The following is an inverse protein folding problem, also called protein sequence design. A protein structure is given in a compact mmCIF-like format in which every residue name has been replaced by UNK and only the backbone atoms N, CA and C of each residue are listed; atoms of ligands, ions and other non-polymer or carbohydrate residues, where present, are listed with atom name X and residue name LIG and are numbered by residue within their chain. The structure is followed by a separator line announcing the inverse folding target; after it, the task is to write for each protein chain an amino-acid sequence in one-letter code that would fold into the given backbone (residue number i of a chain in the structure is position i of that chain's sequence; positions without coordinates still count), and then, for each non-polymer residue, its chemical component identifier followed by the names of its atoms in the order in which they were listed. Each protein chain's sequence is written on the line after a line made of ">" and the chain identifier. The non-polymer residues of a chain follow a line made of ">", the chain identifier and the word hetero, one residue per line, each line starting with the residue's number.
data_IF_906731151703
#
_entry.id   IF_906731151703
#
_cell.length_a   1.000
_cell.length_b   1.000
_cell.length_c   1.000
_cell.angle_alpha   90.00
_cell.angle_beta   90.00
_cell.angle_gamma   90.00
#
_symmetry.space_group_name_H-M   'P 1'
#
loop_
_entity.id
_entity.type
_entity.pdbx_description
1 polymer ?
#
# COMPACT_ATOMS: atom_id res chain seq x y z
N UNK A 1 25.20 17.33 23.29
CA UNK A 1 23.51 17.06 23.36
C UNK A 1 22.56 17.50 22.89
N UNK A 2 22.08 18.06 23.55
CA UNK A 2 20.74 19.55 23.12
C UNK A 2 20.32 19.67 21.25
N UNK A 3 21.33 20.57 21.15
CA UNK A 3 21.70 21.16 19.93
C UNK A 3 21.72 20.44 19.01
N UNK A 4 22.22 18.70 19.29
CA UNK A 4 23.15 18.27 18.47
C UNK A 4 21.72 17.25 18.23
N UNK A 5 20.92 16.98 19.36
CA UNK A 5 19.85 16.24 19.11
C UNK A 5 18.63 16.84 18.06
N UNK A 6 18.55 18.62 18.30
CA UNK A 6 17.66 18.76 17.80
C UNK A 6 18.05 19.17 16.22
N UNK A 7 18.76 19.10 15.77
CA UNK A 7 19.47 18.72 14.76
C UNK A 7 19.41 17.91 13.83
N UNK A 8 19.22 16.45 14.35
CA UNK A 8 19.27 15.54 13.81
C UNK A 8 17.39 15.22 14.28
N UNK A 9 16.75 15.47 15.13
CA UNK A 9 15.11 15.68 14.77
C UNK A 9 14.85 16.40 13.69
N UNK A 10 15.27 17.07 13.33
CA UNK A 10 14.57 18.50 11.83
C UNK A 10 14.75 17.97 10.96
N UNK A 11 16.26 17.22 11.27
CA UNK A 11 16.96 16.35 9.65
C UNK A 11 15.87 14.81 9.21
N UNK A 12 15.75 14.43 10.39
CA UNK A 12 15.12 12.62 10.29
C UNK A 12 13.48 12.80 10.38
N UNK A 13 13.20 14.41 10.53
CA UNK A 13 11.70 14.56 11.00
C UNK A 13 10.94 13.88 12.03
N UNK A 14 11.47 13.46 13.07
CA UNK A 14 10.95 12.72 14.57
C UNK A 14 11.77 13.43 15.86
N UNK A 15 10.56 13.45 17.17
CA UNK A 15 10.55 14.12 18.22
C UNK A 15 12.05 13.69 18.84
N UNK A 16 12.61 14.95 19.47
CA UNK A 16 13.25 14.87 20.26
C UNK A 16 14.19 13.50 21.06
N UNK A 17 12.65 13.47 21.72
CA UNK A 17 12.29 12.03 22.46
C UNK A 17 12.39 10.62 22.05
N UNK A 18 11.87 10.73 21.07
CA UNK A 18 11.90 9.20 20.31
C UNK A 18 13.88 9.04 19.22
N UNK A 19 13.88 10.07 19.27
CA UNK A 19 15.58 10.56 18.74
C UNK A 19 17.14 10.27 20.06
N UNK A 20 16.60 10.65 21.20
CA UNK A 20 17.16 10.33 22.55
C UNK A 20 17.04 8.68 22.47
N UNK A 21 16.42 8.19 22.96
CA UNK A 21 15.92 6.78 22.98
C UNK A 21 16.59 5.60 22.17
N UNK A 22 16.36 6.60 20.98
CA UNK A 22 17.26 5.37 19.72
C UNK A 22 18.29 5.34 19.87
N UNK A 23 19.17 6.82 20.10
CA UNK A 23 20.10 6.64 20.56
C UNK A 23 20.82 5.84 21.39
N UNK A 24 20.28 6.09 22.67
CA UNK A 24 20.57 5.59 23.75
C UNK A 24 20.78 3.89 23.50
N UNK A 25 19.72 3.30 23.20
CA UNK A 25 19.49 2.33 22.88
C UNK A 25 20.53 1.58 21.71
N UNK A 26 20.71 2.11 20.62
CA UNK A 26 22.13 1.90 20.06
C UNK A 26 22.88 2.05 20.72
N UNK A 27 23.41 3.02 21.72
CA UNK A 27 24.56 3.44 22.57
C UNK A 27 24.72 1.95 23.49
N UNK A 28 23.97 1.76 24.06
CA UNK A 28 23.68 0.21 25.00
C UNK A 28 24.39 -1.25 23.98
N UNK A 29 23.73 -1.24 22.93
CA UNK A 29 23.82 -2.32 22.00
C UNK A 29 25.24 -2.22 21.11
N UNK A 30 25.57 -1.34 20.63
CA UNK A 30 27.06 -1.41 20.53
C UNK A 30 28.20 -1.27 21.94
N UNK A 31 28.07 -0.97 22.84
CA UNK A 31 28.69 -0.12 23.49
C UNK A 31 29.49 1.11 23.49
N UNK A 32 28.76 2.22 22.95
CA UNK A 32 29.29 3.39 22.52
C UNK A 32 28.20 4.45 23.52
N UNK A 33 28.44 5.62 23.02
CA UNK A 33 28.25 7.14 24.00
C UNK A 33 26.85 7.35 23.11
N UNK A 34 25.51 7.92 23.47
CA UNK A 34 24.76 8.11 22.93
C UNK A 34 24.89 9.46 21.88
N UNK A 35 25.78 10.21 22.57
CA UNK A 35 26.30 11.16 21.51
C UNK A 35 27.24 10.97 20.52
N UNK A 36 27.72 10.22 20.52
CA UNK A 36 28.84 9.33 19.59
C UNK A 36 28.03 8.74 18.56
N UNK A 37 26.65 8.54 18.73
CA UNK A 37 25.63 7.75 17.37
C UNK A 37 24.78 8.69 17.23
N UNK A 38 24.52 10.12 17.88
CA UNK A 38 24.06 10.81 17.34
C UNK A 38 25.00 12.45 16.33
N UNK A 39 26.22 12.27 17.01
CA UNK A 39 26.99 12.28 15.76
C UNK A 39 27.26 11.28 14.36
N UNK A 40 26.91 10.51 14.59
CA UNK A 40 27.51 9.38 13.44
C UNK A 40 25.56 9.94 12.34
N UNK A 41 24.93 9.91 13.05
CA UNK A 41 23.67 10.18 12.23
C UNK A 41 23.61 11.54 12.16
N UNK A 42 24.37 13.05 12.07
CA UNK A 42 24.06 14.41 11.89
C UNK A 42 25.62 14.04 10.34
N UNK A 43 26.46 12.68 10.13
CA UNK A 43 27.32 12.54 9.30
C UNK A 43 28.35 12.75 9.34
N UNK A 44 29.08 12.58 10.87
CA UNK A 44 30.13 12.05 11.10
C UNK A 44 30.64 10.57 11.10
N UNK A 45 31.89 10.26 11.32
CA UNK A 45 32.12 8.71 11.18
C UNK A 45 31.68 7.86 11.89
N UNK A 46 31.40 6.42 11.59
CA UNK A 46 30.83 5.55 12.03
C UNK A 46 31.20 4.95 13.20
N UNK A 47 30.77 4.80 14.58
CA UNK A 47 31.89 4.28 15.76
C UNK A 47 32.27 2.51 15.16
N UNK A 48 33.31 2.52 15.45
CA UNK A 48 33.73 1.03 15.37
C UNK A 48 33.96 -0.02 16.68
N UNK A 49 33.11 -0.84 16.30
CA UNK A 49 32.67 -1.28 18.28
C UNK A 49 33.72 -1.54 18.99
N UNK A 50 33.90 -1.30 20.35
CA UNK A 50 34.71 -2.09 21.51
C UNK A 50 34.00 -3.22 21.62
N UNK A 51 34.80 -4.60 21.02
CA UNK A 51 34.94 -5.43 21.75
C UNK A 51 34.72 -5.86 22.58
N UNK A 52 33.56 -6.11 23.61
CA UNK A 52 33.03 -6.57 24.97
C UNK A 52 32.74 -7.57 25.37
N UNK A 53 33.44 -8.85 26.59
CA UNK A 53 33.30 -10.51 26.90
C UNK A 53 31.78 -10.40 27.33
N UNK A 54 31.09 -12.02 26.80
CA UNK A 54 30.63 -12.42 27.64
C UNK A 54 30.54 -12.57 29.14
N UNK A 55 29.26 -12.81 29.93
CA UNK A 55 29.17 -13.25 31.04
C UNK A 55 28.13 -14.60 30.81
N UNK A 56 28.77 -16.12 31.16
CA UNK A 56 27.80 -17.13 31.27
C UNK A 56 26.80 -16.88 32.37
N UNK A 57 25.25 -17.60 32.33
CA UNK A 57 24.17 -17.69 33.17
C UNK A 57 24.33 -18.85 33.87
N UNK A 58 23.58 -18.50 35.13
CA UNK A 58 22.49 -19.51 35.74
C UNK A 58 22.02 -18.93 37.01
N UNK A 59 21.15 -19.64 37.95
CA UNK A 59 19.85 -19.96 37.71
C UNK A 59 18.57 -19.67 38.14
N UNK A 60 17.00 -20.07 37.84
CA UNK A 60 16.07 -19.78 38.69
C UNK A 60 16.05 -20.81 39.99
N UNK A 61 14.98 -20.48 40.57
CA UNK A 61 13.62 -21.74 40.68
C UNK A 61 12.08 -20.91 41.15
N UNK A 62 11.16 -21.19 39.89
CA UNK A 62 10.38 -21.77 40.57
C UNK A 62 9.13 -21.55 41.48
N UNK A 63 7.93 -21.84 41.93
CA UNK A 63 6.73 -20.96 41.83
C UNK A 63 5.71 -21.25 43.21
N UNK A 64 4.42 -20.45 43.39
CA UNK A 64 3.82 -20.60 44.35
C UNK A 64 2.65 -20.31 43.89
N UNK A 65 1.85 -21.34 44.12
CA UNK A 65 0.11 -21.24 43.51
C UNK A 65 -0.76 -21.08 44.87
N UNK A 66 -1.93 -20.52 44.60
CA UNK A 66 -2.88 -20.43 45.55
C UNK A 66 -4.19 -20.36 44.89
N UNK A 67 -4.91 -21.00 44.76
CA UNK A 67 -6.56 -20.48 43.94
C UNK A 67 -7.44 -20.47 45.78
N UNK A 68 -8.44 -19.56 45.40
CA UNK A 68 -9.79 -19.80 46.09
C UNK A 68 -10.63 -18.56 44.73
N UNK A 69 -11.94 -19.90 45.23
CA UNK A 69 -12.97 -19.55 44.58
C UNK A 69 -13.98 -18.52 45.00
N UNK A 70 -14.71 -17.84 44.34
CA UNK A 70 -15.94 -18.15 43.67
C UNK A 70 -17.17 -16.49 44.46
N UNK A 71 -17.57 -15.82 43.96
CA UNK A 71 -19.51 -15.51 44.04
C UNK A 71 -19.89 -14.73 42.86
N UNK A 72 -21.27 -15.84 42.32
CA UNK A 72 -21.83 -14.88 41.63
C UNK A 72 -23.11 -14.08 42.20
N UNK A 73 -23.67 -12.96 42.18
CA UNK A 73 -24.86 -12.32 42.39
C UNK A 73 -25.26 -11.63 41.25
N UNK A 74 -26.38 -12.89 40.40
CA UNK A 74 -27.52 -11.99 39.62
C UNK A 74 -28.83 -12.23 40.03
N UNK A 75 -29.47 -10.97 40.30
CA UNK A 75 -30.62 -10.32 40.64
C UNK A 75 -31.07 -9.26 39.80
N UNK A 76 -32.25 -8.82 39.45
CA UNK A 76 -33.57 -8.94 39.11
C UNK A 76 -33.87 -7.94 39.05
N UNK A 77 -34.56 -7.54 37.29
CA UNK A 77 -35.58 -6.54 36.84
C UNK A 77 -36.56 -6.12 37.87
N UNK A 78 -36.68 -5.02 37.32
CA UNK A 78 -38.36 -3.93 38.01
C UNK A 78 -38.12 -2.64 37.11
N UNK A 79 -38.96 -2.12 36.24
CA UNK A 79 -38.91 -1.01 35.45
C UNK A 79 -39.75 0.33 35.24
N UNK A 80 -39.13 1.30 34.94
CA UNK A 80 -40.42 2.24 34.71
C UNK A 80 -40.76 3.29 35.57
N UNK A 81 -40.21 5.01 36.15
CA UNK A 81 -40.42 5.98 34.86
C UNK A 81 -40.20 6.91 35.91
N UNK A 82 -39.51 7.88 34.77
CA UNK A 82 -39.21 9.08 34.91
C UNK A 82 -38.00 10.33 34.63
N UNK A 83 -38.00 10.71 33.64
CA UNK A 83 -36.81 11.46 32.54
C UNK A 83 -36.14 12.07 33.56
N UNK A 84 -34.60 12.54 33.59
CA UNK A 84 -33.86 12.98 33.56
C UNK A 84 -32.48 13.33 32.24
N UNK A 85 -32.41 14.32 31.55
CA UNK A 85 -31.75 14.52 30.08
C UNK A 85 -30.37 14.07 30.55
N UNK A 86 -29.89 13.31 29.37
CA UNK A 86 -29.22 12.42 28.75
C UNK A 86 -28.30 13.48 28.81
N UNK A 87 -27.20 13.69 29.49
CA UNK A 87 -25.85 14.21 29.82
C UNK A 87 -25.29 12.85 28.86
N UNK A 88 -24.70 12.61 27.81
CA UNK A 88 -23.87 12.26 27.42
C UNK A 88 -22.85 12.06 28.06
N UNK A 89 -22.73 11.27 29.34
CA UNK A 89 -20.86 10.88 29.57
C UNK A 89 -20.66 9.92 28.32
N UNK A 90 -20.04 10.70 27.68
CA UNK A 90 -18.80 9.83 26.85
C UNK A 90 -18.13 8.88 28.27
N UNK A 91 -18.89 7.48 28.21
CA UNK A 91 -17.97 6.40 28.39
C UNK A 91 -17.17 6.11 27.51
N UNK A 92 -15.35 7.03 27.73
CA UNK A 92 -14.24 6.14 26.98
C UNK A 92 -14.23 4.53 27.38
N UNK A 93 -14.48 3.57 26.66
CA UNK A 93 -14.06 2.47 26.94
C UNK A 93 -12.66 2.35 27.71
N UNK A 94 -12.79 1.98 29.16
CA UNK A 94 -11.19 1.62 29.67
C UNK A 94 -10.27 1.05 28.84
N UNK A 95 -9.47 1.95 28.39
CA UNK A 95 -7.95 1.12 27.85
C UNK A 95 -7.94 -0.05 28.77
N UNK A 96 -8.57 -1.49 28.07
CA UNK A 96 -8.20 -2.55 28.53
C UNK A 96 -6.53 -2.62 28.41
N UNK A 97 -6.01 -2.74 29.97
CA UNK A 97 -4.62 -2.87 29.88
C UNK A 97 -4.27 -4.20 29.14
N UNK A 98 -4.11 -4.30 28.39
CA UNK A 98 -3.41 -5.50 27.86
C UNK A 98 -2.03 -5.75 28.58
N UNK A 99 -1.92 -6.86 29.10
CA UNK A 99 -0.31 -7.40 29.26
C UNK A 99 0.59 -6.41 28.59
N UNK A 100 1.58 -6.06 29.80
CA UNK A 100 2.64 -5.17 28.32
C UNK A 100 3.25 -6.39 27.81
N UNK A 101 3.29 -6.88 26.72
CA UNK A 101 3.25 -7.64 25.71
C UNK A 101 4.43 -6.55 24.57
N UNK A 102 5.56 -6.46 24.77
CA UNK A 102 6.46 -6.12 23.90
C UNK A 102 6.29 -5.95 22.74
N UNK A 103 6.24 -5.01 22.11
CA UNK A 103 5.68 -5.04 20.66
C UNK A 103 6.79 -5.92 19.79
N UNK A 104 6.54 -6.34 18.57
CA UNK A 104 6.96 -8.16 17.72
C UNK A 104 8.50 -7.26 17.43
N UNK A 105 9.57 -7.76 16.81
CA UNK A 105 10.47 -7.08 15.67
C UNK A 105 9.95 -6.66 14.41
N UNK A 106 10.70 -5.38 14.31
CA UNK A 106 10.13 -4.99 13.16
C UNK A 106 9.71 -6.03 12.11
N UNK A 107 10.92 -6.74 11.59
CA UNK A 107 11.18 -7.41 10.43
C UNK A 107 10.25 -8.85 10.59
N UNK A 108 9.33 -9.43 12.00
CA UNK A 108 8.23 -10.21 12.35
C UNK A 108 6.70 -9.53 11.71
N UNK A 109 7.29 -7.81 12.37
CA UNK A 109 5.71 -6.79 12.07
C UNK A 109 5.81 -6.30 10.55
N UNK A 110 6.99 -7.34 9.45
CA UNK A 110 6.81 -6.86 8.09
C UNK A 110 6.27 -8.09 7.34
N UNK A 111 6.94 -9.22 7.66
CA UNK A 111 7.04 -10.09 7.25
C UNK A 111 5.63 -11.53 7.17
N UNK A 112 5.29 -11.67 8.50
CA UNK A 112 4.48 -12.46 9.33
C UNK A 112 2.75 -11.97 8.02
N UNK A 113 2.56 -10.30 8.38
CA UNK A 113 1.44 -10.34 7.68
C UNK A 113 1.73 -10.38 6.51
N UNK A 114 2.56 -9.92 5.42
CA UNK A 114 2.81 -9.81 4.41
C UNK A 114 2.19 -11.41 3.48
N UNK A 115 3.22 -12.60 4.25
CA UNK A 115 3.15 -13.92 3.91
C UNK A 115 1.68 -14.61 4.27
N UNK A 116 1.08 -14.28 5.12
CA UNK A 116 -0.54 -14.07 5.52
C UNK A 116 -1.26 -13.24 4.46
N UNK A 117 -1.20 -12.24 4.59
CA UNK A 117 -1.92 -11.18 2.95
C UNK A 117 -1.50 -11.93 1.79
N UNK A 118 -0.76 -12.56 1.47
CA UNK A 118 -0.35 -13.31 0.09
C UNK A 118 -0.74 -14.87 0.29
N UNK A 119 -0.97 -15.00 1.16
CA UNK A 119 -1.61 -16.88 1.11
C UNK A 119 -3.26 -16.48 1.07
N UNK A 120 -3.78 -15.29 1.77
CA UNK A 120 -5.44 -15.02 1.52
C UNK A 120 -5.53 -14.70 -0.17
N UNK A 121 -4.74 -13.66 -0.05
CA UNK A 121 -4.95 -13.30 -1.35
C UNK A 121 -5.18 -14.15 -2.79
N UNK A 122 -3.82 -15.25 -2.85
CA UNK A 122 -3.43 -16.51 -3.66
C UNK A 122 -4.58 -17.24 -3.66
N UNK A 123 -5.33 -17.45 -2.31
CA UNK A 123 -6.58 -18.55 -2.25
C UNK A 123 -7.81 -17.72 -2.95
N UNK A 124 -8.16 -16.58 -2.02
CA UNK A 124 -8.76 -15.52 -3.07
C UNK A 124 -9.13 -15.57 -4.65
N UNK A 125 -7.25 -15.67 -5.10
CA UNK A 125 -7.71 -15.50 -6.51
C UNK A 125 -7.92 -17.12 -7.28
N UNK A 126 -7.48 -18.11 -6.47
CA UNK A 126 -8.41 -19.74 -6.85
C UNK A 126 -9.69 -19.82 -6.87
N UNK A 127 -10.20 -19.36 -5.70
CA UNK A 127 -11.77 -19.22 -5.35
C UNK A 127 -12.82 -18.55 -6.51
N UNK A 128 -12.10 -17.44 -6.83
CA UNK A 128 -12.56 -16.50 -7.78
C UNK A 128 -12.28 -17.26 -9.01
N UNK A 129 -11.19 -17.79 -9.55
CA UNK A 129 -10.87 -18.06 -10.51
C UNK A 129 -12.26 -19.55 -11.08
N UNK A 130 -12.52 -20.35 -10.04
CA UNK A 130 -13.48 -21.29 -10.16
C UNK A 130 -15.33 -20.75 -9.85
N UNK A 131 -15.41 -19.44 -9.01
CA UNK A 131 -16.59 -18.73 -9.18
C UNK A 131 -16.76 -18.26 -10.89
N UNK A 132 -15.94 -17.81 -11.14
CA UNK A 132 -15.35 -16.92 -12.62
C UNK A 132 -16.19 -17.86 -13.79
N UNK A 133 -15.52 -19.22 -13.32
CA UNK A 133 -15.63 -20.34 -14.89
C UNK A 133 -16.86 -20.65 -14.59
N UNK A 134 -17.98 -20.51 -13.77
CA UNK A 134 -19.65 -20.84 -13.93
C UNK A 134 -19.97 -19.39 -14.90
N UNK A 135 -19.60 -17.84 -14.49
CA UNK A 135 -20.21 -16.82 -14.92
C UNK A 135 -19.89 -16.42 -16.96
N UNK A 136 -18.64 -17.67 -17.40
CA UNK A 136 -17.88 -17.37 -18.21
C UNK A 136 -18.26 -18.38 -19.41
N UNK A 137 -18.88 -19.64 -18.75
CA UNK A 137 -18.70 -20.94 -19.70
C UNK A 137 -19.81 -20.23 -21.22
N UNK A 138 -20.12 -19.48 -20.97
CA UNK A 138 -20.96 -19.58 -22.33
C UNK A 138 -19.98 -18.38 -23.25
N UNK A 139 -19.18 -18.35 -22.89
CA UNK A 139 -18.16 -17.28 -23.40
C UNK A 139 -16.68 -17.85 -23.74
N UNK A 140 -16.54 -19.49 -23.81
CA UNK A 140 -15.32 -19.88 -24.07
C UNK A 140 -15.16 -20.18 -25.49
N UNK A 141 -14.09 -19.53 -26.00
CA UNK A 141 -14.25 -19.65 -26.91
C UNK A 141 -12.43 -20.36 -27.62
N UNK A 142 -11.98 -20.92 -28.61
CA UNK A 142 -10.93 -21.36 -28.66
C UNK A 142 -10.13 -20.46 -29.93
N UNK A 143 -8.81 -20.35 -29.11
CA UNK A 143 -7.77 -19.66 -30.02
C UNK A 143 -6.65 -20.72 -30.29
N UNK A 144 -6.75 -21.00 -31.74
CA UNK A 144 -5.73 -21.37 -32.85
C UNK A 144 -4.23 -21.25 -32.83
N UNK A 145 -3.57 -22.35 -31.71
CA UNK A 145 -2.39 -22.43 -31.51
C UNK A 145 -1.23 -22.92 -32.83
N UNK A 146 0.17 -22.79 -32.74
CA UNK A 146 0.75 -23.13 -33.48
C UNK A 146 1.09 -24.61 -33.00
N UNK A 147 0.48 -25.34 -32.33
CA UNK A 147 0.46 -27.47 -32.49
C UNK A 147 -1.01 -27.33 -31.13
N UNK A 148 -1.58 -26.98 -30.93
CA UNK A 148 -2.84 -27.02 -29.55
C UNK A 148 -3.86 -25.62 -29.75
N UNK A 149 -4.91 -25.65 -29.68
CA UNK A 149 -5.58 -24.96 -29.40
C UNK A 149 -6.00 -24.67 -27.95
N UNK A 150 -5.86 -23.35 -27.29
CA UNK A 150 -5.69 -23.21 -26.31
C UNK A 150 -7.40 -22.52 -25.67
N UNK A 151 -7.68 -22.89 -24.89
CA UNK A 151 -9.15 -22.34 -24.33
C UNK A 151 -8.49 -20.66 -23.82
N UNK A 152 -10.14 -20.17 -24.41
CA UNK A 152 -10.15 -18.48 -24.12
C UNK A 152 -11.21 -18.02 -23.87
N UNK A 153 -11.66 -16.87 -22.89
CA UNK A 153 -12.61 -16.56 -23.36
C UNK A 153 -13.21 -15.25 -23.58
N UNK A 154 -14.20 -14.78 -24.26
CA UNK A 154 -13.99 -13.48 -25.22
C UNK A 154 -14.87 -12.40 -23.90
N UNK A 155 -14.42 -11.42 -24.21
CA UNK A 155 -14.64 -10.59 -23.08
C UNK A 155 -14.47 -8.90 -23.90
N UNK A 156 -15.33 -8.07 -23.09
CA UNK A 156 -15.30 -6.83 -23.89
C UNK A 156 -14.04 -6.15 -23.11
N UNK A 157 -13.30 -5.09 -23.61
CA UNK A 157 -12.28 -4.70 -22.85
C UNK A 157 -12.76 -3.62 -21.66
N UNK A 158 -14.24 -3.20 -21.68
CA UNK A 158 -14.18 -2.22 -20.77
C UNK A 158 -14.81 -2.65 -19.75
N UNK A 159 -15.82 -3.24 -19.80
CA UNK A 159 -16.59 -3.83 -18.40
C UNK A 159 -15.46 -4.78 -18.04
N UNK A 160 -14.56 -5.88 -18.99
CA UNK A 160 -13.97 -6.48 -18.27
C UNK A 160 -12.73 -5.96 -17.24
N UNK A 161 -12.19 -4.92 -17.79
CA UNK A 161 -11.24 -3.65 -16.74
C UNK A 161 -11.93 -3.64 -15.61
N UNK A 162 -13.02 -2.91 -15.64
CA UNK A 162 -14.12 -2.32 -14.70
C UNK A 162 -14.47 -3.36 -13.89
N UNK A 163 -14.57 -4.33 -14.01
CA UNK A 163 -15.32 -5.90 -13.22
C UNK A 163 -13.84 -5.82 -12.40
N UNK A 164 -12.98 -6.19 -13.58
CA UNK A 164 -11.53 -6.65 -12.63
C UNK A 164 -11.40 -5.64 -11.32
N UNK A 165 -11.74 -3.84 -11.28
CA UNK A 165 -11.27 -3.18 -10.78
C UNK A 165 -12.08 -2.96 -9.34
N UNK A 166 -13.59 -3.20 -10.05
CA UNK A 166 -14.03 -3.15 -8.51
C UNK A 166 -14.09 -4.51 -7.74
N UNK A 167 -14.24 -5.67 -8.18
CA UNK A 167 -13.88 -7.13 -7.51
C UNK A 167 -12.57 -6.87 -7.29
N UNK A 168 -11.47 -6.77 -7.76
CA UNK A 168 -9.95 -6.40 -6.69
C UNK A 168 -10.20 -5.21 -5.99
N UNK A 169 -10.86 -4.28 -5.75
CA UNK A 169 -11.66 -2.92 -4.52
C UNK A 169 -11.90 -3.83 -3.18
N UNK A 170 -12.93 -5.19 -3.80
CA UNK A 170 -13.54 -5.86 -2.65
C UNK A 170 -12.68 -6.34 -1.85
N UNK A 171 -11.88 -7.21 -2.96
CA UNK A 171 -10.75 -7.87 -2.47
C UNK A 171 -9.58 -7.09 -1.47
N UNK A 172 -9.56 -6.36 -1.74
CA UNK A 172 -8.55 -5.39 -1.43
C UNK A 172 -9.08 -4.96 -0.30
N UNK A 173 -10.29 -4.66 -0.02
CA UNK A 173 -10.62 -3.57 1.66
C UNK A 173 -11.16 -5.36 2.03
N UNK A 174 -11.56 -6.53 2.29
CA UNK A 174 -11.41 -7.74 2.97
C UNK A 174 -10.24 -7.83 3.53
N UNK A 175 -8.65 -8.04 2.33
CA UNK A 175 -7.55 -8.43 2.59
C UNK A 175 -6.91 -7.00 3.36
N UNK A 176 -7.33 -6.02 3.78
CA UNK A 176 -7.15 -5.35 4.64
C UNK A 176 -7.06 -5.29 5.92
N UNK A 177 -8.60 -6.01 6.02
CA UNK A 177 -9.09 -5.98 7.25
C UNK A 177 -8.64 -7.06 7.93
N UNK A 178 -8.24 -8.45 6.68
CA UNK A 178 -7.56 -9.19 7.33
C UNK A 178 -6.18 -9.63 7.75
N UNK A 179 -5.78 -8.39 7.20
CA UNK A 179 -3.83 -8.21 6.93
C UNK A 179 -3.69 -7.39 8.29
N UNK A 180 -4.65 -6.33 8.28
CA UNK A 180 -4.33 -5.66 10.15
C UNK A 180 -5.10 -6.45 11.26
N UNK A 181 -5.50 -7.36 11.13
CA UNK A 181 -6.29 -8.14 12.47
C UNK A 181 -5.81 -9.74 13.04
N UNK A 182 -5.52 -10.24 11.21
CA UNK A 182 -4.98 -11.16 11.24
C UNK A 182 -3.85 -11.93 12.05
N UNK A 183 -2.68 -11.06 11.94
CA UNK A 183 -1.57 -11.38 12.80
C UNK A 183 -1.60 -11.73 14.45
N UNK A 184 -2.53 -10.45 14.85
CA UNK A 184 -2.97 -10.24 16.43
C UNK A 184 -3.79 -11.79 16.54
N UNK A 185 -4.12 -12.34 15.80
CA UNK A 185 -5.22 -13.60 16.33
C UNK A 185 -4.24 -14.70 16.46
N UNK A 186 -2.80 -14.78 15.95
CA UNK A 186 -2.09 -15.74 16.15
C UNK A 186 -0.57 -15.66 17.33
N UNK A 187 -0.31 -14.18 17.48
CA UNK A 187 0.38 -13.66 18.40
C UNK A 187 -0.01 -12.21 18.95
N UNK A 188 -0.24 -12.48 20.05
CA UNK A 188 -0.35 -10.57 21.00
C UNK A 188 0.17 -9.90 20.83
N UNK A 189 1.70 -10.19 20.41
CA UNK A 189 2.51 -8.63 20.57
C UNK A 189 2.90 -8.34 18.62
N UNK A 190 1.62 -8.99 18.19
CA UNK A 190 1.29 -8.48 17.12
C UNK A 190 0.09 -7.58 16.53
N UNK A 191 -0.90 -7.46 18.06
CA UNK A 191 -1.94 -6.45 17.96
C UNK A 191 -1.30 -5.26 17.34
N UNK A 192 -2.71 -4.72 16.72
CA UNK A 192 -2.39 -3.04 16.83
C UNK A 192 -3.27 -2.43 16.88
N UNK A 193 -3.50 -0.86 17.07
CA UNK A 193 -4.45 -0.47 17.41
C UNK A 193 -5.09 0.62 15.96
N UNK A 194 -6.27 1.25 15.89
CA UNK A 194 -6.85 2.06 15.22
C UNK A 194 -7.60 0.82 14.25
N UNK A 195 -8.25 2.23 13.31
CA UNK A 195 -9.14 1.47 12.36
C UNK A 195 -8.91 0.19 11.47
N UNK A 196 -9.67 -0.57 10.89
CA UNK A 196 -9.61 -1.83 10.22
C UNK A 196 -8.67 -1.78 8.97
N UNK A 197 -8.35 -1.10 7.90
CA UNK A 197 -7.33 -0.73 6.85
C UNK A 197 -8.40 -1.20 5.66
N UNK A 198 -9.51 -0.68 6.00
CA UNK A 198 -10.67 -1.00 4.54
C UNK A 198 -10.38 -0.16 3.50
N UNK A 199 -10.30 0.89 3.66
CA UNK A 199 -10.21 2.20 2.69
C UNK A 199 -8.68 1.89 1.99
N UNK A 200 -7.77 1.92 2.43
CA UNK A 200 -6.43 1.76 1.66
C UNK A 200 -6.01 0.23 0.59
N UNK A 201 -6.80 -0.73 1.54
CA UNK A 201 -6.92 -2.36 1.06
C UNK A 201 -7.85 -1.85 -0.23
N UNK A 202 -8.96 -1.37 -0.23
CA UNK A 202 -9.88 -1.00 -1.63
C UNK A 202 -9.37 -0.17 -2.74
N UNK A 203 -8.32 0.85 -2.32
CA UNK A 203 -7.40 1.89 -3.14
C UNK A 203 -6.82 1.22 -4.41
N UNK A 204 -5.66 0.30 -3.40
CA UNK A 204 -4.93 -0.93 -3.78
C UNK A 204 -5.21 -1.71 -4.56
N UNK A 205 -6.38 -2.10 -4.09
CA UNK A 205 -7.09 -3.26 -5.01
C UNK A 205 -8.07 -2.75 -6.17
N UNK A 206 -8.63 -1.56 -5.98
CA UNK A 206 -8.99 -0.76 -7.03
C UNK A 206 -8.12 -0.44 -8.64
N UNK A 207 -6.70 -0.04 -7.81
CA UNK A 207 -5.72 0.30 -8.97
C UNK A 207 -4.87 -1.01 -9.35
N UNK A 208 -4.88 -2.30 -8.67
CA UNK A 208 -4.07 -3.26 -9.01
C UNK A 208 -5.14 -4.36 -9.81
N UNK A 209 -6.52 -4.29 -9.92
CA UNK A 209 -7.39 -4.53 -10.67
C UNK A 209 -7.82 -3.97 -11.93
N UNK A 210 -7.51 -2.93 -11.96
CA UNK A 210 -7.46 -2.00 -13.57
C UNK A 210 -6.26 -2.60 -13.96
N UNK A 211 -5.25 -2.56 -13.29
CA UNK A 211 -3.83 -2.93 -14.15
C UNK A 211 -3.90 -4.11 -14.71
N UNK A 212 -4.44 -5.30 -13.98
CA UNK A 212 -4.57 -6.68 -14.20
C UNK A 212 -5.50 -6.67 -15.36
N UNK A 213 -6.76 -6.05 -14.93
CA UNK A 213 -7.55 -6.24 -16.49
C UNK A 213 -6.95 -5.63 -17.93
N UNK A 214 -6.37 -4.55 -17.48
CA UNK A 214 -6.05 -4.01 -18.24
C UNK A 214 -4.58 -4.94 -19.44
N UNK A 215 -3.69 -5.45 -18.36
CA UNK A 215 -2.49 -6.21 -19.15
C UNK A 215 -3.32 -7.77 -19.13
N UNK A 216 -4.26 -8.25 -18.91
CA UNK A 216 -5.31 -9.41 -19.29
C UNK A 216 -5.72 -9.24 -20.86
N UNK A 217 -6.09 -8.27 -20.64
CA UNK A 217 -7.02 -7.97 -22.33
C UNK A 217 -5.96 -7.01 -23.25
N UNK A 218 -5.46 -5.92 -23.17
CA UNK A 218 -4.32 -5.23 -23.84
C UNK A 218 -2.65 -6.25 -23.98
N UNK A 219 -2.41 -6.96 -23.14
CA UNK A 219 -0.88 -7.79 -23.23
C UNK A 219 -1.18 -9.34 -23.27
N UNK A 220 -1.85 -9.73 -23.05
CA UNK A 220 -2.14 -11.41 -23.12
C UNK A 220 -3.55 -11.57 -24.14
N UNK A 221 -4.09 -11.35 -24.11
CA UNK A 221 -5.11 -10.82 -25.29
C UNK A 221 -5.08 -10.88 -26.92
N UNK A 222 -6.01 -12.19 -27.42
CA UNK A 222 -5.85 -11.99 -28.76
C UNK A 222 -7.10 -11.29 -29.39
N UNK A 223 -7.15 -10.29 -30.45
CA UNK A 223 -8.09 -9.74 -30.56
C UNK A 223 -8.82 -11.12 -31.69
N UNK A 224 -10.32 -11.04 -31.53
CA UNK A 224 -11.29 -11.90 -32.52
C UNK A 224 -11.46 -11.80 -33.88
N UNK A 225 -12.27 -12.25 -34.23
CA UNK A 225 -13.14 -11.87 -35.43
C UNK A 225 -14.42 -10.75 -35.37
N UNK A 226 -14.79 -10.88 -34.13
CA UNK A 226 -15.74 -10.40 -33.70
C UNK A 226 -15.34 -9.00 -33.21
N UNK A 227 -15.75 -7.85 -34.27
CA UNK A 227 -15.07 -6.22 -33.68
C UNK A 227 -15.23 -6.29 -32.07
N UNK A 228 -14.36 -5.56 -31.39
CA UNK A 228 -14.55 -5.02 -29.99
C UNK A 228 -14.66 -5.91 -28.96
N UNK A 229 -14.67 -7.46 -29.52
CA UNK A 229 -13.81 -8.84 -28.23
C UNK A 229 -12.56 -9.00 -28.49
N UNK A 230 -12.69 -9.35 -27.53
CA UNK A 230 -10.63 -9.92 -27.20
C UNK A 230 -10.69 -11.19 -26.17
N UNK A 231 -9.93 -12.19 -26.78
CA UNK A 231 -9.75 -13.33 -26.24
C UNK A 231 -8.65 -13.39 -24.78
N UNK A 232 -9.36 -13.75 -24.18
CA UNK A 232 -8.34 -13.73 -22.91
C UNK A 232 -7.91 -15.10 -22.39
N UNK A 233 -6.40 -15.68 -23.09
CA UNK A 233 -6.39 -17.33 -22.60
C UNK A 233 -6.69 -17.38 -20.98
N UNK A 234 -7.39 -18.87 -20.86
CA UNK A 234 -7.65 -19.11 -19.41
C UNK A 234 -7.03 -19.58 -18.46
N UNK A 235 -5.70 -19.92 -19.16
CA UNK A 235 -4.55 -20.70 -18.31
C UNK A 235 -3.85 -19.64 -17.54
N UNK A 236 -3.78 -18.24 -18.56
CA UNK A 236 -3.03 -16.52 -17.99
C UNK A 236 -4.27 -16.28 -17.15
N UNK A 237 -5.41 -15.78 -17.69
CA UNK A 237 -6.07 -15.11 -16.71
C UNK A 237 -6.09 -16.24 -14.74
N UNK A 238 -6.19 -17.28 -15.27
CA UNK A 238 -5.90 -18.36 -13.38
C UNK A 238 -5.00 -17.59 -12.45
N UNK A 239 -3.42 -17.98 -13.52
CA UNK A 239 -2.38 -17.28 -13.17
C UNK A 239 -2.33 -16.07 -12.89
N UNK A 240 -2.45 -15.17 -13.24
CA UNK A 240 -3.01 -13.80 -12.89
C UNK A 240 -3.58 -13.63 -11.77
N UNK A 241 -4.74 -14.16 -12.29
CA UNK A 241 -5.79 -14.17 -10.48
C UNK A 241 -5.20 -14.69 -9.02
N UNK A 242 -4.51 -15.37 -9.38
CA UNK A 242 -4.06 -16.49 -8.14
C UNK A 242 -2.49 -15.54 -7.42
N UNK A 243 -1.75 -15.43 -8.63
CA UNK A 243 -0.33 -14.56 -8.29
C UNK A 243 -0.44 -12.77 -8.43
N UNK A 244 -1.38 -12.50 -8.95
CA UNK A 244 -2.15 -10.89 -8.70
C UNK A 244 -2.43 -10.67 -7.29
N UNK A 245 -3.64 -11.96 -6.93
CA UNK A 245 -3.95 -12.09 -5.28
C UNK A 245 -2.83 -12.16 -4.12
N UNK A 246 -2.04 -12.82 -4.61
CA UNK A 246 -1.10 -12.89 -4.08
C UNK A 246 -0.32 -11.61 -3.53
N UNK A 247 -0.03 -11.01 -4.79
CA UNK A 247 0.69 -9.82 -4.48
C UNK A 247 -0.06 -9.00 -3.93
N UNK A 248 -1.48 -8.12 -4.86
CA UNK A 248 -2.09 -7.95 -3.61
C UNK A 248 -2.52 -7.84 -1.90
N UNK A 249 -2.43 -8.73 -1.85
CA UNK A 249 -3.03 -9.97 -0.94
C UNK A 249 -1.37 -9.22 0.53
N UNK A 250 -0.22 -9.33 -0.23
CA UNK A 250 0.98 -9.30 0.57
C UNK A 250 0.96 -7.50 0.57
N UNK A 251 1.48 -6.60 -0.97
CA UNK A 251 0.90 -5.13 -0.44
C UNK A 251 -0.06 -4.69 0.49
N UNK A 252 -1.22 -5.24 0.38
CA UNK A 252 -2.25 -4.55 1.12
C UNK A 252 -1.74 -4.73 2.93
N UNK A 253 -1.61 -5.84 3.46
CA UNK A 253 -1.17 -6.41 4.97
C UNK A 253 -0.05 -5.50 4.68
N UNK A 254 1.01 -5.29 4.34
CA UNK A 254 2.17 -4.65 4.24
C UNK A 254 2.08 -3.46 4.75
N UNK A 255 0.94 -2.57 4.02
CA UNK A 255 0.32 -0.97 4.11
C UNK A 255 -0.51 -0.85 5.13
N UNK A 256 -1.13 -1.64 5.83
CA UNK A 256 -1.77 -2.00 6.73
C UNK A 256 -1.16 -2.02 7.99
N UNK A 257 -0.04 -2.97 7.89
CA UNK A 257 0.90 -3.18 9.45
C UNK A 257 1.89 -1.40 9.60
N UNK A 258 2.73 -1.03 8.12
CA UNK A 258 3.47 -0.09 8.78
C UNK A 258 3.09 1.44 8.99
N UNK A 259 1.63 1.24 8.51
CA UNK A 259 0.68 2.53 9.44
C UNK A 259 -0.05 2.00 10.97
N UNK A 260 0.40 1.16 11.48
CA UNK A 260 -0.34 0.73 12.07
C UNK A 260 0.63 0.88 13.69
N UNK A 261 -0.46 1.44 14.54
CA UNK A 261 0.33 1.16 15.96
C UNK A 261 0.08 0.02 16.70
N UNK A 262 1.36 -0.46 17.06
CA UNK A 262 1.62 -1.57 17.90
C UNK A 262 0.94 -1.25 19.26
N UNK A 263 -0.15 -2.62 19.88
CA UNK A 263 -0.96 -2.24 20.98
C UNK A 263 0.11 -2.40 22.18
N UNK A 264 0.98 -2.80 22.50
CA UNK A 264 1.79 -3.21 23.31
C UNK A 264 3.16 -1.86 23.59
N UNK A 265 2.44 -0.91 23.33
CA UNK A 265 3.39 0.56 23.44
C UNK A 265 2.86 0.91 25.16
N UNK A 266 3.96 2.05 25.16
CA UNK A 266 3.91 2.46 26.65
C UNK A 266 3.29 3.96 26.59
N UNK A 267 2.56 4.51 27.55
CA UNK A 267 1.56 5.69 27.66
C UNK A 267 2.55 6.57 27.03
N UNK A 268 3.53 7.02 26.91
CA UNK A 268 4.62 7.39 26.72
C UNK A 268 4.93 7.57 24.75
N UNK A 269 5.07 6.07 24.70
CA UNK A 269 5.27 6.15 23.94
C UNK A 269 3.75 6.32 22.35
N UNK A 270 2.88 6.27 22.79
CA UNK A 270 1.64 6.12 21.75
C UNK A 270 1.54 7.59 21.60
N UNK A 271 1.96 8.76 22.13
CA UNK A 271 1.95 10.04 21.89
C UNK A 271 2.46 10.35 20.19
N UNK A 272 4.18 9.94 20.52
CA UNK A 272 4.89 10.16 19.39
C UNK A 272 4.50 9.40 18.34
N UNK A 273 4.04 7.93 18.92
CA UNK A 273 3.86 7.07 17.28
C UNK A 273 2.37 7.79 17.03
N UNK A 274 1.55 8.15 16.95
CA UNK A 274 0.41 8.91 16.33
C UNK A 274 0.99 10.05 15.84
N UNK A 275 2.01 10.49 16.08
CA UNK A 275 2.68 11.89 14.86
C UNK A 275 3.29 11.23 13.98
N UNK A 276 4.52 9.98 14.10
CA UNK A 276 5.16 9.11 13.10
C UNK A 276 4.01 9.01 12.27
N UNK A 277 2.93 7.79 12.46
CA UNK A 277 1.87 7.29 11.82
C UNK A 277 1.18 8.43 11.20
N UNK A 278 1.44 9.69 11.78
CA UNK A 278 0.39 10.88 10.66
C UNK A 278 1.47 11.29 9.19
N UNK A 279 2.75 11.09 9.78
CA UNK A 279 3.95 11.37 8.54
C UNK A 279 3.73 10.71 7.94
N UNK A 280 3.54 9.22 7.98
CA UNK A 280 3.95 8.10 7.43
C UNK A 280 2.50 7.64 6.58
N UNK A 281 1.54 8.03 7.30
CA UNK A 281 0.59 7.90 6.64
C UNK A 281 0.38 8.57 5.16
N UNK A 282 0.53 9.86 5.43
CA UNK A 282 0.58 10.93 4.36
C UNK A 282 1.86 10.82 3.02
N UNK A 283 2.68 10.26 3.64
CA UNK A 283 3.65 9.81 3.08
C UNK A 283 3.25 8.70 1.37
N UNK A 284 2.03 7.94 2.05
CA UNK A 284 1.84 6.72 1.20
C UNK A 284 0.42 7.15 0.88
N UNK A 285 -0.37 7.69 1.28
CA UNK A 285 -1.78 8.50 0.47
C UNK A 285 -1.30 9.01 -0.63
N UNK A 286 -0.41 9.90 -0.53
CA UNK A 286 -0.07 11.04 -1.30
C UNK A 286 0.36 10.01 -3.09
N UNK A 287 0.96 9.40 -3.09
CA UNK A 287 1.38 8.48 -4.00
C UNK A 287 0.20 7.61 -4.65
N UNK A 288 -0.50 6.97 -3.65
CA UNK A 288 -1.64 6.01 -3.59
C UNK A 288 -2.69 7.08 -4.61
N UNK A 289 -3.37 8.03 -4.11
CA UNK A 289 -4.10 8.88 -5.15
C UNK A 289 -3.67 9.25 -6.17
N UNK A 290 -2.38 9.83 -6.01
CA UNK A 290 -1.57 10.45 -7.24
C UNK A 290 -1.81 8.73 -8.72
N UNK A 291 -1.47 7.90 -7.81
CA UNK A 291 -1.55 6.70 -9.06
C UNK A 291 -2.57 6.52 -9.18
N UNK A 292 -3.91 6.33 -8.34
CA UNK A 292 -5.20 6.58 -8.84
C UNK A 292 -5.94 7.60 -9.96
N UNK A 293 -5.68 8.71 -9.80
CA UNK A 293 -5.72 9.81 -10.81
C UNK A 293 -4.92 9.53 -12.22
N UNK A 294 -4.23 9.52 -11.92
CA UNK A 294 -3.34 8.63 -13.08
C UNK A 294 -4.14 7.45 -13.89
N UNK A 295 -4.31 6.29 -13.37
CA UNK A 295 -5.13 5.16 -13.90
C UNK A 295 -6.51 6.14 -14.50
N UNK A 296 -7.08 7.07 -14.13
CA UNK A 296 -7.93 7.94 -14.61
C UNK A 296 -8.14 8.54 -15.97
N UNK A 297 -7.07 9.20 -15.72
CA UNK A 297 -6.37 10.05 -16.79
C UNK A 297 -6.31 9.48 -18.09
N UNK A 298 -5.17 8.05 -17.53
CA UNK A 298 -5.05 7.10 -18.67
C UNK A 298 -6.13 6.39 -19.06
N UNK A 299 -7.47 6.27 -18.71
CA UNK A 299 -8.32 5.43 -19.11
C UNK A 299 -8.94 6.63 -19.94
N UNK A 300 -9.16 7.88 -19.71
CA UNK A 300 -9.88 8.63 -20.54
C UNK A 300 -8.82 9.47 -21.49
N UNK A 301 -8.17 8.84 -22.26
CA UNK A 301 -6.94 9.07 -22.84
C UNK A 301 -6.88 7.86 -23.68
N UNK A 302 -6.68 6.97 -22.83
CA UNK A 302 -7.20 5.44 -23.84
C UNK A 302 -8.55 5.75 -24.96
N UNK A 303 -9.63 5.80 -24.08
CA UNK A 303 -11.01 6.18 -24.44
C UNK A 303 -11.10 7.25 -25.85
N UNK A 304 -10.20 8.40 -25.44
CA UNK A 304 -9.84 9.71 -26.78
C UNK A 304 -9.47 8.78 -28.27
N UNK A 305 -8.33 7.74 -27.96
CA UNK A 305 -7.45 7.36 -28.71
C UNK A 305 -8.25 6.64 -29.74
N UNK A 306 -9.53 5.70 -28.55
CA UNK A 306 -10.37 4.78 -29.70
C UNK A 306 -11.70 5.33 -30.46
N UNK A 307 -11.80 6.43 -29.57
CA UNK A 307 -13.17 6.95 -30.68
C UNK A 307 -12.47 7.76 -31.45
N UNK A 308 -11.65 8.56 -31.47
CA UNK A 308 -10.52 9.06 -32.40
C UNK A 308 -9.69 8.33 -33.25
N UNK A 309 -9.65 7.02 -33.85
CA UNK A 309 -8.53 6.36 -33.94
C UNK A 309 -7.90 6.75 -35.20
N UNK A 310 -8.49 7.71 -36.27
CA UNK A 310 -7.46 8.68 -37.32
C UNK A 310 -7.46 9.52 -36.94
N UNK A 311 -7.16 10.47 -35.64
CA UNK A 311 -6.58 11.52 -35.33
C UNK A 311 -5.58 11.09 -33.80
N UNK A 312 -5.16 9.85 -33.42
CA UNK A 312 -4.83 9.04 -32.96
C UNK A 312 -3.62 9.46 -32.89
N UNK A 313 -2.88 9.49 -33.77
CA UNK A 313 -1.40 10.41 -33.70
C UNK A 313 -1.32 11.46 -33.71
N UNK A 314 -2.32 12.60 -33.83
CA UNK A 314 -2.31 14.31 -33.92
C UNK A 314 -2.93 14.16 -32.16
N UNK A 315 -3.58 13.63 -31.60
CA UNK A 315 -3.70 13.45 -30.26
C UNK A 315 -2.81 13.29 -29.26
N UNK A 316 -2.16 12.00 -29.60
CA UNK A 316 -0.97 11.97 -28.97
C UNK A 316 0.38 13.01 -28.96
N UNK A 317 0.51 13.23 -29.97
CA UNK A 317 1.15 14.54 -30.15
C UNK A 317 0.56 15.59 -29.36
N UNK A 318 -1.03 16.42 -29.41
CA UNK A 318 -1.25 17.45 -28.52
C UNK A 318 -1.11 16.71 -26.76
N UNK A 319 -1.15 15.80 -26.44
CA UNK A 319 -1.03 15.52 -25.43
C UNK A 319 -0.12 15.60 -24.71
N UNK A 320 1.01 14.84 -25.18
CA UNK A 320 2.48 14.50 -24.99
C UNK A 320 3.14 16.68 -25.03
N UNK A 321 2.19 17.48 -25.81
CA UNK A 321 2.94 18.88 -25.67
C UNK A 321 2.50 19.16 -24.35
N UNK A 322 1.09 18.92 -24.14
CA UNK A 322 0.15 19.50 -23.22
C UNK A 322 0.95 19.21 -22.05
N UNK A 323 1.72 17.42 -22.00
CA UNK A 323 1.89 17.19 -20.76
C UNK A 323 3.55 17.73 -20.50
N UNK A 324 4.05 18.20 -21.66
CA UNK A 324 5.24 18.69 -21.72
C UNK A 324 5.37 20.26 -21.24
N UNK A 325 4.57 20.93 -21.73
CA UNK A 325 4.16 22.10 -21.32
C UNK A 325 3.82 22.72 -19.42
N UNK A 326 3.24 21.17 -19.12
CA UNK A 326 2.73 21.18 -17.99
C UNK A 326 3.84 20.89 -16.92
N UNK A 327 4.80 20.19 -17.22
CA UNK A 327 6.03 19.96 -16.61
C UNK A 327 6.85 21.16 -16.58
N UNK A 328 6.80 21.59 -18.02
CA UNK A 328 7.87 22.99 -17.66
C UNK A 328 7.20 24.21 -16.59
N UNK A 329 5.59 23.94 -16.71
CA UNK A 329 5.37 25.20 -15.85
C UNK A 329 5.54 24.98 -14.58
N UNK A 330 5.39 23.73 -14.23
CA UNK A 330 5.43 22.82 -12.61
C UNK A 330 7.10 23.33 -12.25
N UNK A 331 7.62 23.34 -13.40
CA UNK A 331 9.21 23.45 -12.99
C UNK A 331 9.34 24.68 -12.71
N UNK A 332 8.77 25.40 -12.82
CA UNK A 332 8.93 27.11 -13.07
C UNK A 332 8.73 27.42 -11.31
N UNK A 333 9.35 27.13 -10.29
CA UNK A 333 9.01 27.41 -9.14
C UNK A 333 10.10 28.67 -8.68
N UNK A 334 9.39 29.71 -8.30
CA UNK A 334 10.16 31.12 -8.26
C UNK A 334 11.56 31.16 -7.29
N UNK A 335 11.89 29.48 -6.88
CA UNK A 335 12.91 29.97 -6.03
C UNK A 335 14.14 29.44 -6.52
N UNK A 336 13.94 28.46 -7.88
CA UNK A 336 14.80 27.42 -8.59
C UNK A 336 15.57 28.17 -9.28
N UNK A 337 16.72 28.82 -9.58
CA UNK A 337 17.18 29.78 -11.09
C UNK A 337 17.33 28.64 -11.80
N UNK A 338 16.70 28.32 -12.78
CA UNK A 338 16.80 28.10 -14.36
C UNK A 338 18.05 28.27 -14.79
N UNK A 339 18.99 27.01 -14.88
CA UNK A 339 19.78 27.40 -15.88
C UNK A 339 19.67 27.29 -17.21
N UNK A 340 20.44 28.73 -18.29
CA UNK A 340 20.48 28.65 -19.61
C UNK A 340 20.20 26.85 -20.64
N UNK A 341 20.68 26.32 -20.15
CA UNK A 341 20.91 25.12 -20.60
C UNK A 341 19.81 24.29 -20.70
N UNK A 342 18.99 24.01 -19.13
CA UNK A 342 17.46 23.78 -19.06
C UNK A 342 16.43 24.19 -20.11
N UNK A 343 16.24 25.74 -19.92
CA UNK A 343 15.16 26.34 -20.74
C UNK A 343 15.81 25.74 -22.49
N UNK A 344 17.22 25.83 -22.97
CA UNK A 344 17.60 25.42 -24.11
C UNK A 344 17.45 23.84 -24.27
N UNK A 345 17.00 22.85 -23.71
CA UNK A 345 16.77 21.52 -23.71
C UNK A 345 15.33 21.76 -23.52
N UNK A 346 14.46 22.41 -22.98
CA UNK A 346 13.33 22.16 -23.01
C UNK A 346 12.82 22.86 -24.86
N UNK A 347 13.57 23.80 -24.50
CA UNK A 347 12.69 24.23 -26.17
C UNK A 347 13.26 23.44 -26.96
N UNK A 348 14.47 23.06 -27.21
CA UNK A 348 14.75 21.52 -28.04
C UNK A 348 13.55 20.88 -28.18
N UNK A 349 13.92 20.20 -26.64
CA UNK A 349 12.74 19.14 -26.66
C UNK A 349 10.80 19.38 -27.13
N UNK A 350 10.49 20.56 -26.86
CA UNK A 350 9.30 21.36 -27.51
C UNK A 350 9.62 20.97 -29.42
N UNK A 351 10.56 22.20 -29.73
CA UNK A 351 11.06 21.81 -30.67
C UNK A 351 10.96 20.67 -31.82
N UNK A 352 11.32 19.43 -31.05
CA UNK A 352 11.60 18.19 -31.54
C UNK A 352 10.13 17.39 -31.59
N UNK A 353 9.29 17.61 -30.84
CA UNK A 353 8.01 17.41 -30.89
C UNK A 353 6.92 17.78 -31.77
N UNK A 354 7.23 19.10 -32.31
CA UNK A 354 6.66 20.15 -33.29
C UNK A 354 6.86 19.54 -34.43
N UNK A 355 8.07 19.47 -34.55
CA UNK A 355 8.75 18.58 -35.86
C UNK A 355 8.26 16.91 -36.52
N UNK A 356 8.35 16.25 -34.79
CA UNK A 356 7.17 14.89 -35.31
C UNK A 356 5.92 15.10 -35.73
N UNK A 357 5.16 16.13 -34.85
CA UNK A 357 3.50 16.93 -35.57
C UNK A 357 3.67 17.02 -37.14
N UNK A 358 4.82 18.03 -37.71
CA UNK A 358 4.71 18.49 -38.71
C UNK A 358 5.02 16.92 -39.70
N UNK A 359 5.68 15.92 -39.23
CA UNK A 359 6.27 15.07 -40.08
C UNK A 359 5.28 13.62 -40.17
N UNK A 360 4.44 13.68 -38.93
CA UNK A 360 3.15 12.87 -38.88
C UNK A 360 2.29 13.57 -39.74
N UNK A 361 1.54 14.40 -39.97
CA UNK A 361 0.61 15.42 -40.58
C UNK A 361 0.65 15.19 -41.84
N UNK A 362 2.18 15.68 -42.10
CA UNK A 362 2.36 15.34 -44.00
C UNK A 362 2.45 14.12 -44.72
N UNK A 363 2.68 12.90 -43.46
CA UNK A 363 2.96 11.72 -43.78
C UNK A 363 1.43 10.94 -43.85
N UNK A 364 0.88 11.51 -43.54
CA UNK A 364 -0.87 10.91 -43.16
C UNK A 364 -2.01 11.79 -44.18
N UNK A 365 -1.32 12.93 -44.86
CA UNK A 365 -2.45 13.76 -45.38
C UNK A 365 -2.18 13.64 -46.68
N UNK A 366 -1.50 12.51 -47.44
CA UNK A 366 -1.50 11.58 -48.28
C UNK A 366 -1.99 10.10 -48.80
#
# INVERSE_FOLDING_TARGET
>A
MSELLSAVAATLGAPEELIQRSADARAAAQGVDAEQVLQAWAGGDSPVPAVAKAPEPDPEPAPVVEEVAVEIEEEELVPAEDLPAVAVATIEPPMETLPPVEPAPLAGRILLPAALGAFAGAFLGIVTSAVAAVFFIDNVTAIEGEALFRAAIEVEILPFVIGMAVLSAVFGASLGVLGRKGPGFFRSDMKVLGGPGIVPGALIGLIMGAVGGGVLTGVLGTETITEGLVAVPIGSAIWWLVLGGAVLGAETALLCHVTAVPAGLTAADHADSGEVRARLSQSVAVPLVSLLVLVVVIAIIATLFLVFHEAAATLAIVISAGILLFAFLGGYQPSIKLRYTEVVAALAGIATVVVAIVMVVVVRGH
#
